data_IF_144033620478
#
_entry.id   IF_144033620478
#
_cell.length_a   1.000
_cell.length_b   1.000
_cell.length_c   1.000
_cell.angle_alpha   90.00
_cell.angle_beta   90.00
_cell.angle_gamma   90.00
#
_symmetry.space_group_name_H-M   'P 1'
#
loop_
_entity.id
_entity.type
_entity.pdbx_description
1 polymer ?
#
# COMPACT_ATOMS: atom_id res chain seq x y z
N UNK A 1 15.97 2.95 1.41
CA UNK A 1 14.64 2.91 0.16
C UNK A 1 14.96 3.71 -0.74
N UNK A 2 15.90 4.66 -1.27
CA UNK A 2 16.21 5.22 -2.22
C UNK A 2 16.53 4.52 -3.17
N UNK A 3 17.14 3.31 -3.31
CA UNK A 3 17.22 2.57 -4.05
C UNK A 3 16.00 2.05 -4.90
N UNK A 4 15.12 1.19 -4.25
CA UNK A 4 14.17 0.75 -4.95
C UNK A 4 13.07 1.93 -5.68
N UNK A 5 13.48 3.22 -5.40
CA UNK A 5 12.31 4.41 -6.10
C UNK A 5 13.05 4.86 -7.63
N UNK A 6 14.27 4.40 -8.42
CA UNK A 6 14.68 5.14 -9.35
C UNK A 6 13.87 4.55 -10.85
N UNK A 7 13.29 3.41 -10.62
CA UNK A 7 12.59 2.73 -11.53
C UNK A 7 11.20 1.65 -11.67
N UNK A 8 9.79 2.25 -11.98
CA UNK A 8 8.97 2.03 -11.89
C UNK A 8 8.30 0.62 -11.80
N UNK A 9 9.10 -0.61 -12.92
CA UNK A 9 8.73 -2.26 -12.65
C UNK A 9 9.42 -2.57 -11.52
N UNK A 10 10.61 -1.80 -10.97
CA UNK A 10 10.88 -2.72 -9.92
C UNK A 10 10.00 -2.48 -8.26
N UNK A 11 9.25 -1.06 -8.36
CA UNK A 11 8.77 -0.91 -7.37
C UNK A 11 7.46 -1.99 -7.54
N UNK A 12 7.04 -2.38 -8.47
CA UNK A 12 5.58 -2.88 -8.90
C UNK A 12 6.05 -4.23 -8.62
N UNK A 13 7.24 -4.85 -8.92
CA UNK A 13 7.82 -6.21 -8.38
C UNK A 13 7.87 -6.47 -6.90
N UNK A 14 8.72 -5.53 -6.57
CA UNK A 14 8.26 -5.44 -5.04
C UNK A 14 7.33 -5.72 -4.76
N UNK A 15 6.03 -4.55 -5.03
CA UNK A 15 4.55 -4.83 -4.28
C UNK A 15 4.43 -6.22 -4.45
N UNK A 16 4.37 -6.60 -5.71
CA UNK A 16 3.37 -8.08 -6.08
C UNK A 16 4.16 -9.06 -5.01
N UNK A 17 6.01 -9.23 -4.73
CA UNK A 17 6.73 -9.77 -4.46
C UNK A 17 5.91 -10.23 -2.91
N UNK A 18 5.79 -8.57 -2.34
CA UNK A 18 5.43 -8.64 -0.94
C UNK A 18 3.73 -9.18 -0.70
N UNK A 19 2.51 -8.95 -1.67
CA UNK A 19 1.43 -9.07 -1.43
C UNK A 19 1.25 -10.28 -1.90
N UNK A 20 1.67 -11.32 -2.47
CA UNK A 20 2.16 -12.39 -2.87
C UNK A 20 2.66 -13.16 -1.59
N UNK A 21 3.12 -12.68 -0.92
CA UNK A 21 4.00 -13.44 0.36
C UNK A 21 3.43 -13.63 1.50
N UNK A 22 2.62 -12.10 1.58
CA UNK A 22 1.34 -12.35 2.48
C UNK A 22 -0.09 -12.88 2.25
N UNK A 23 -0.05 -13.02 1.01
CA UNK A 23 -1.69 -13.62 0.72
C UNK A 23 -0.68 -15.51 1.29
N UNK A 24 0.24 -15.61 0.78
CA UNK A 24 0.81 -17.36 1.21
C UNK A 24 1.03 -17.39 2.25
N UNK A 25 1.31 -16.94 3.15
CA UNK A 25 0.96 -16.79 4.97
C UNK A 25 -0.16 -16.98 5.22
N UNK A 26 -1.11 -16.28 4.80
CA UNK A 26 -2.56 -16.28 5.23
C UNK A 26 -3.04 -17.54 5.11
N UNK A 27 -3.15 -17.89 3.54
CA UNK A 27 -3.50 -19.23 3.05
C UNK A 27 -2.50 -20.45 3.77
N UNK A 28 -1.71 -20.59 3.91
CA UNK A 28 -0.56 -21.43 4.73
C UNK A 28 -0.86 -21.91 5.97
N UNK A 29 -0.76 -20.74 6.97
CA UNK A 29 -0.60 -20.49 8.59
C UNK A 29 -2.11 -20.81 9.41
N UNK A 30 -3.28 -20.13 7.91
CA UNK A 30 -4.53 -20.03 8.46
C UNK A 30 -5.67 -20.29 8.03
N UNK A 31 -5.12 -21.49 6.73
CA UNK A 31 -6.35 -21.96 6.53
C UNK A 31 -7.37 -20.89 5.61
N UNK A 32 -7.03 -19.92 4.65
CA UNK A 32 -7.71 -19.16 4.08
C UNK A 32 -7.89 -20.02 3.09
N UNK A 33 -9.00 -19.86 2.03
CA UNK A 33 -8.95 -20.48 0.30
C UNK A 33 -8.34 -18.89 -0.36
N UNK A 34 -7.90 -19.35 -1.67
CA UNK A 34 -6.94 -18.43 -2.06
C UNK A 34 -7.66 -17.17 -2.27
N UNK A 35 -9.16 -17.60 -3.17
CA UNK A 35 -9.69 -16.00 -3.14
C UNK A 35 -10.63 -15.48 -2.40
N UNK A 36 -10.47 -15.82 -0.92
CA UNK A 36 -11.14 -15.28 0.49
C UNK A 36 -9.42 -14.33 0.87
N UNK A 37 -8.43 -15.24 0.57
CA UNK A 37 -7.25 -14.34 0.95
C UNK A 37 -6.94 -13.01 -0.01
N UNK A 38 -7.34 -13.00 -0.97
CA UNK A 38 -7.14 -12.07 -2.09
C UNK A 38 -7.68 -11.10 -1.79
N UNK A 39 -9.29 -11.75 -1.63
CA UNK A 39 -10.60 -10.73 -1.53
C UNK A 39 -10.01 -9.55 -0.29
N UNK A 40 -9.75 -10.35 0.86
CA UNK A 40 -9.67 -9.93 1.88
C UNK A 40 -8.71 -8.74 2.04
N UNK A 41 -7.29 -9.12 0.99
CA UNK A 41 -5.83 -8.62 0.92
C UNK A 41 -6.33 -7.13 0.77
N UNK A 42 -7.47 -7.61 -0.72
CA UNK A 42 -7.65 -6.31 -2.27
C UNK A 42 -8.38 -5.11 -0.91
N UNK A 43 -9.57 -5.30 -0.36
CA UNK A 43 -10.38 -4.51 0.49
C UNK A 43 -9.47 -3.79 1.19
N UNK A 44 -8.87 -4.73 2.30
CA UNK A 44 -7.41 -3.69 2.87
C UNK A 44 -6.82 -3.14 2.56
N UNK A 45 -5.99 -3.29 1.43
CA UNK A 45 -4.95 -2.47 0.71
C UNK A 45 -5.81 -1.15 0.28
N UNK A 46 -6.93 -1.66 -0.51
CA UNK A 46 -7.51 -0.68 -0.50
C UNK A 46 -7.81 0.98 -0.05
N UNK A 47 -8.45 0.57 1.03
CA UNK A 47 -8.75 1.31 2.39
C UNK A 47 -7.57 1.88 2.81
N UNK A 48 -6.60 1.38 3.41
CA UNK A 48 -5.39 1.53 3.55
C UNK A 48 -4.73 2.49 2.86
N UNK A 49 -4.96 2.19 1.40
CA UNK A 49 -4.74 2.71 0.63
C UNK A 49 -5.02 4.79 0.94
N UNK A 50 -6.12 5.14 1.29
CA UNK A 50 -6.69 6.64 1.22
C UNK A 50 -5.89 6.76 2.43
N UNK A 51 -6.06 5.85 3.81
CA UNK A 51 -5.83 6.31 5.00
C UNK A 51 -4.07 6.53 4.14
N UNK A 52 -3.37 6.34 3.91
CA UNK A 52 -1.60 6.78 3.78
C UNK A 52 -1.43 7.65 2.88
N UNK A 53 -2.50 8.20 2.63
CA UNK A 53 -2.21 8.81 1.02
C UNK A 53 -1.73 10.22 1.25
N UNK A 54 -2.62 10.78 2.16
CA UNK A 54 -2.70 12.25 2.76
C UNK A 54 -1.26 12.79 3.59
N UNK A 55 -0.48 11.13 4.22
CA UNK A 55 0.50 11.37 5.01
C UNK A 55 1.52 11.77 4.56
N UNK A 56 2.15 12.64 5.06
CA UNK A 56 3.95 13.03 4.59
C UNK A 56 3.78 14.11 2.97
N UNK A 57 2.58 14.70 2.87
CA UNK A 57 2.11 15.38 2.24
C UNK A 57 2.58 17.29 2.48
N UNK A 58 3.61 18.14 1.52
CA UNK A 58 3.48 19.03 1.75
C UNK A 58 3.33 19.73 0.43
N UNK A 59 2.63 21.09 0.67
CA UNK A 59 2.63 21.93 -0.64
C UNK A 59 3.36 22.58 -1.11
N UNK A 60 3.46 23.01 -2.53
CA UNK A 60 4.38 23.90 -3.42
C UNK A 60 4.69 25.14 -2.76
N UNK A 61 5.28 25.31 -1.96
CA UNK A 61 5.92 26.50 -1.17
C UNK A 61 6.61 27.84 -1.94
N UNK A 62 7.40 27.20 -2.99
CA UNK A 62 8.30 27.79 -4.10
C UNK A 62 7.06 28.45 -5.20
N UNK A 63 7.15 30.11 -5.35
CA UNK A 63 6.30 30.82 -6.47
C UNK A 63 6.59 30.39 -7.75
N UNK A 64 8.17 30.20 -8.20
CA UNK A 64 8.16 29.92 -9.13
C UNK A 64 7.81 28.59 -9.85
N UNK A 65 7.37 27.93 -8.74
CA UNK A 65 7.01 25.92 -9.95
C UNK A 65 5.20 26.38 -9.68
N UNK A 66 4.52 26.74 -9.06
CA UNK A 66 3.14 27.03 -9.63
C UNK A 66 2.50 27.54 -10.40
N UNK A 67 1.68 26.55 -10.83
CA UNK A 67 1.37 26.54 -12.37
C UNK A 67 0.05 27.81 -12.25
N UNK A 68 -0.28 28.32 -12.96
CA UNK A 68 -1.70 28.82 -13.04
C UNK A 68 -2.81 28.13 -13.59
N UNK A 69 -3.94 28.15 -12.33
CA UNK A 69 -4.92 27.21 -11.62
C UNK A 69 -4.41 25.81 -10.75
N UNK A 70 -2.97 25.62 -10.67
CA UNK A 70 -2.39 24.77 -9.91
C UNK A 70 -3.51 24.96 -8.25
N UNK A 71 -4.08 23.87 -7.63
CA UNK A 71 -4.63 23.95 -6.38
C UNK A 71 -3.26 24.20 -5.57
N UNK A 72 -3.21 25.11 -4.34
CA UNK A 72 -2.20 25.92 -3.63
C UNK A 72 -2.22 24.24 -2.38
N UNK A 73 -3.15 23.39 -2.45
CA UNK A 73 -3.02 22.62 -1.58
C UNK A 73 -2.62 21.41 -1.82
N UNK A 74 -1.97 21.07 -3.41
CA UNK A 74 -1.13 20.24 -4.21
C UNK A 74 0.09 19.69 -3.42
N UNK A 75 -0.13 18.56 -3.49
CA UNK A 75 1.79 18.14 -3.06
C UNK A 75 2.85 18.00 -4.01
N UNK A 76 3.94 18.86 -3.87
CA UNK A 76 4.56 19.42 -4.50
C UNK A 76 5.59 17.99 -4.94
N UNK A 77 5.35 16.80 -4.30
CA UNK A 77 5.88 15.24 -4.32
C UNK A 77 4.92 14.56 -4.13
N UNK A 78 4.38 14.14 -4.68
CA UNK A 78 3.46 12.65 -4.81
C UNK A 78 4.08 11.42 -4.10
N UNK A 79 5.21 11.50 -3.95
CA UNK A 79 6.04 10.38 -3.17
C UNK A 79 4.81 8.95 -3.78
N UNK A 80 4.47 8.11 -4.82
CA UNK A 80 3.51 7.33 -4.80
C UNK A 80 3.95 6.15 -4.48
N UNK A 81 5.16 5.80 -5.28
CA UNK A 81 6.25 5.09 -5.16
C UNK A 81 5.85 4.42 -3.70
N UNK A 82 6.58 5.32 -2.59
CA UNK A 82 7.22 5.11 -1.37
C UNK A 82 5.54 4.36 -0.77
N UNK A 83 4.37 5.48 -0.93
CA UNK A 83 3.42 5.36 -0.88
C UNK A 83 2.46 3.60 -0.80
N UNK A 84 3.04 3.14 -2.26
CA UNK A 84 2.51 1.81 -2.38
C UNK A 84 3.17 0.44 -1.60
N UNK A 85 4.53 0.97 -1.54
CA UNK A 85 5.24 0.20 -0.65
C UNK A 85 4.19 0.14 0.67
N UNK A 86 4.27 1.33 1.52
CA UNK A 86 3.86 0.93 2.71
C UNK A 86 2.70 0.67 2.70
N UNK A 87 1.69 0.84 2.05
CA UNK A 87 0.05 0.36 1.75
C UNK A 87 0.27 -0.97 1.88
N UNK A 88 1.15 -1.80 0.83
CA UNK A 88 1.98 -3.29 1.17
C UNK A 88 1.85 -3.64 2.15
N UNK A 89 2.88 -3.08 2.96
CA UNK A 89 3.12 -3.39 4.59
C UNK A 89 2.15 -3.44 5.32
N UNK A 90 1.49 -2.00 5.43
CA UNK A 90 0.55 -1.65 6.69
C UNK A 90 -0.78 -2.89 6.41
N UNK A 91 -1.33 -3.01 4.80
CA UNK A 91 -2.28 -3.87 4.44
C UNK A 91 -1.83 -5.38 4.96
N UNK A 92 -0.81 -5.94 4.55
CA UNK A 92 -0.17 -7.10 5.59
C UNK A 92 -0.10 -7.51 6.58
N UNK A 93 0.36 -6.47 7.19
CA UNK A 93 0.82 -6.50 8.86
C UNK A 93 -1.17 -6.20 9.52
N UNK A 94 -1.65 -5.18 8.69
CA UNK A 94 -3.44 -5.85 8.79
C UNK A 94 -4.20 -7.30 9.14
N UNK A 95 -3.66 -7.61 7.91
CA UNK A 95 -4.23 -9.00 8.04
C UNK A 95 -4.38 -10.08 8.98
N UNK A 96 -2.56 -10.03 8.71
CA UNK A 96 -2.35 -11.02 9.43
C UNK A 96 -2.51 -10.67 11.17
N UNK A 97 -2.48 -9.22 11.50
CA UNK A 97 -3.36 -8.86 13.14
C UNK A 97 -4.83 -9.55 12.88
N UNK A 98 -5.68 -9.17 11.58
CA UNK A 98 -7.40 -9.76 11.78
C UNK A 98 -7.12 -11.25 12.02
N UNK A 99 -6.44 -12.11 11.59
CA UNK A 99 -6.20 -13.69 11.33
C UNK A 99 -5.59 -13.84 12.50
N UNK A 100 -4.87 -13.60 13.16
CA UNK A 100 -4.33 -13.50 14.32
C UNK A 100 -5.44 -13.44 15.73
N UNK A 101 -6.40 -12.48 15.44
CA UNK A 101 -7.93 -12.03 16.61
C UNK A 101 -9.13 -12.70 16.39
N UNK A 102 -9.07 -12.98 14.90
CA UNK A 102 -10.46 -13.86 13.81
C UNK A 102 -10.16 -14.61 13.57
N UNK A 103 -10.36 -15.98 14.55
CA UNK A 103 -10.19 -17.40 13.60
C UNK A 103 -11.03 -17.58 11.97
N UNK A 104 -10.81 -16.95 10.74
CA UNK A 104 -10.98 -16.90 9.91
C UNK A 104 -10.88 -17.91 8.82
N UNK A 105 -10.71 -18.80 9.16
CA UNK A 105 -10.47 -20.35 8.39
C UNK A 105 -11.74 -20.81 7.43
N UNK A 106 -11.29 -20.91 6.45
CA UNK A 106 -12.21 -21.71 5.54
C UNK A 106 -13.41 -20.35 4.25
N UNK A 107 -12.69 -19.03 5.01
CA UNK A 107 -13.23 -18.06 3.94
C UNK A 107 -12.38 -18.00 2.89
#
# INVERSE_FOLDING_TARGET
>A
MHALARTTPRTLATVVALAAAFIAVAVGLFKLTVGGAIALYFVLWWTLLFAILPLRNQPETRAERIVPGQDLGAPALPRMREKAVWTTLFAGAALLAALAVFPLAGL
#
